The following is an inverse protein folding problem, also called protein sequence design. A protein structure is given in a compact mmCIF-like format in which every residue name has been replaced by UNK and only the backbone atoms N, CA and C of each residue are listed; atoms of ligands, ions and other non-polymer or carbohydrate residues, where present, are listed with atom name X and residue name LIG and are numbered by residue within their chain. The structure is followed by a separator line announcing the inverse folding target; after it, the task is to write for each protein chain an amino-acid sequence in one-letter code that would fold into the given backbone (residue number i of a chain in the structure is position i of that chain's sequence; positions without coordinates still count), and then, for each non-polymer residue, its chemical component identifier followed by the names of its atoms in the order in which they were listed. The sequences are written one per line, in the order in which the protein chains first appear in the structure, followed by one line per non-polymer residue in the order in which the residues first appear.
data_IF_812253426194
#
_entry.id   IF_812253426194
#
_cell.length_a   1.000
_cell.length_b   1.000
_cell.length_c   1.000
_cell.angle_alpha   90.00
_cell.angle_beta   90.00
_cell.angle_gamma   90.00
#
_symmetry.space_group_name_H-M   'P 1'
#
loop_
_entity.id
_entity.type
_entity.pdbx_description
1 polymer ?
#
# COMPACT_ATOMS: atom_id res chain seq x y z
N UNK A 1 -15.12 63.24 -34.05
CA UNK A 1 -15.19 62.08 -33.73
C UNK A 1 -13.78 61.68 -34.25
N UNK A 2 -12.71 61.08 -33.50
CA UNK A 2 -11.41 61.07 -33.85
C UNK A 2 -10.69 60.63 -35.54
N UNK A 3 -9.71 61.49 -36.17
CA UNK A 3 -8.77 61.73 -36.25
C UNK A 3 -7.61 60.98 -36.45
N UNK A 4 -7.46 60.19 -37.74
CA UNK A 4 -5.96 60.12 -38.64
C UNK A 4 -4.88 59.88 -37.67
N UNK A 5 -4.22 59.01 -38.86
CA UNK A 5 -3.11 58.93 -39.74
C UNK A 5 -1.76 58.78 -38.36
N UNK A 6 -0.58 58.27 -39.02
CA UNK A 6 -0.50 57.36 -39.89
C UNK A 6 0.95 56.81 -39.63
N UNK A 7 1.96 55.65 -39.24
CA UNK A 7 3.34 55.65 -39.48
C UNK A 7 4.42 55.86 -39.41
N UNK A 8 5.41 55.45 -38.90
CA UNK A 8 6.74 54.92 -38.62
C UNK A 8 7.73 55.22 -37.84
N UNK A 9 8.33 54.09 -37.49
CA UNK A 9 9.89 53.65 -36.89
C UNK A 9 10.15 54.93 -36.29
N UNK A 10 11.03 54.41 -34.82
CA UNK A 10 12.48 55.03 -34.35
C UNK A 10 13.27 53.63 -33.71
N UNK A 11 13.79 53.37 -33.58
CA UNK A 11 14.92 52.66 -32.78
C UNK A 11 15.88 53.56 -31.86
N UNK A 12 15.48 53.02 -30.84
CA UNK A 12 16.72 53.45 -29.62
C UNK A 12 16.56 52.36 -28.31
N UNK A 13 18.36 52.02 -28.16
CA UNK A 13 18.11 51.36 -27.22
C UNK A 13 18.07 51.77 -25.26
N UNK A 14 18.91 51.30 -24.63
CA UNK A 14 18.24 50.49 -23.63
C UNK A 14 17.99 51.35 -22.42
N UNK A 15 17.27 50.77 -21.30
CA UNK A 15 17.22 49.97 -19.96
C UNK A 15 15.68 50.51 -19.24
N UNK A 16 15.64 49.54 -18.31
CA UNK A 16 14.67 49.33 -17.38
C UNK A 16 13.38 48.28 -18.13
N UNK A 17 13.66 47.27 -17.92
CA UNK A 17 12.23 46.48 -17.37
C UNK A 17 13.08 45.09 -16.87
N UNK A 18 14.05 44.79 -16.01
CA UNK A 18 13.17 43.77 -15.40
C UNK A 18 13.58 44.42 -13.30
N UNK A 19 12.61 44.34 -12.48
CA UNK A 19 12.28 42.43 -12.39
C UNK A 19 10.76 41.97 -11.72
N UNK A 20 10.12 41.14 -12.24
CA UNK A 20 8.81 40.04 -11.77
C UNK A 20 8.51 38.74 -12.14
N UNK A 21 9.90 38.41 -11.58
CA UNK A 21 10.31 36.84 -11.46
C UNK A 21 10.32 36.59 -9.67
N UNK A 22 9.72 37.49 -8.63
CA UNK A 22 9.81 36.58 -7.30
C UNK A 22 8.51 35.69 -6.79
N UNK A 23 9.57 34.78 -6.88
CA UNK A 23 8.65 33.52 -5.87
C UNK A 23 7.31 33.32 -5.67
N UNK A 24 6.52 32.55 -6.99
CA UNK A 24 5.66 31.49 -6.03
C UNK A 24 6.33 30.38 -5.60
N UNK A 25 7.12 30.04 -4.59
CA UNK A 25 7.41 29.36 -3.79
C UNK A 25 6.41 28.78 -3.33
N UNK A 26 5.05 28.07 -3.52
CA UNK A 26 4.44 27.28 -2.86
C UNK A 26 5.20 26.92 -1.43
N UNK A 27 4.65 27.39 -0.61
CA UNK A 27 5.22 26.46 0.88
C UNK A 27 5.22 25.57 0.88
N UNK A 28 6.02 24.76 0.96
CA UNK A 28 6.01 23.44 1.36
C UNK A 28 5.29 23.26 2.13
N UNK A 29 4.44 22.50 2.32
CA UNK A 29 3.42 22.20 3.78
C UNK A 29 4.59 22.19 4.60
N UNK A 30 4.22 22.70 6.33
CA UNK A 30 5.03 22.58 7.51
C UNK A 30 4.69 21.50 7.44
N UNK A 31 5.78 20.79 7.49
CA UNK A 31 6.32 19.13 8.02
C UNK A 31 5.88 19.15 9.13
N UNK A 32 4.59 18.32 9.02
CA UNK A 32 3.78 17.86 10.32
C UNK A 32 5.13 17.15 11.16
N UNK A 33 4.89 17.51 12.61
CA UNK A 33 5.93 16.36 13.42
C UNK A 33 5.54 14.79 13.02
N UNK A 34 6.53 13.52 12.87
CA UNK A 34 6.51 12.60 12.27
C UNK A 34 4.93 11.78 12.92
N UNK A 35 4.33 11.40 12.55
CA UNK A 35 3.05 10.60 13.57
C UNK A 35 3.77 9.45 14.05
N UNK A 36 3.39 9.26 15.89
CA UNK A 36 3.64 8.30 16.29
C UNK A 36 2.92 7.06 15.80
N UNK A 37 3.53 5.74 15.44
CA UNK A 37 2.74 4.81 14.56
C UNK A 37 1.61 4.23 15.63
N UNK A 38 1.86 4.26 16.78
CA UNK A 38 0.91 4.35 18.25
C UNK A 38 -0.94 5.08 17.58
N UNK A 39 -0.68 6.33 17.00
CA UNK A 39 -1.83 7.15 16.59
C UNK A 39 -2.32 6.50 15.49
N UNK A 40 -1.81 5.81 14.34
CA UNK A 40 -2.28 4.82 13.46
C UNK A 40 -3.28 4.28 13.70
N UNK A 41 -2.54 3.46 15.06
CA UNK A 41 -3.65 1.92 15.34
C UNK A 41 -4.13 2.29 16.95
N UNK A 42 -4.21 3.52 17.92
CA UNK A 42 -4.86 3.24 18.67
C UNK A 42 -6.18 3.55 18.82
N UNK A 43 -7.32 2.89 19.50
CA UNK A 43 -8.62 2.83 18.68
C UNK A 43 -9.24 2.22 17.72
N UNK A 44 -8.42 1.76 16.66
CA UNK A 44 -8.72 1.20 15.58
C UNK A 44 -9.67 -0.22 15.58
N UNK A 45 -11.44 0.08 15.26
CA UNK A 45 -12.15 -0.69 15.01
C UNK A 45 -11.76 -2.06 13.59
N UNK A 46 -11.71 -3.37 14.32
CA UNK A 46 -12.22 -3.99 15.06
C UNK A 46 -10.55 -4.43 15.57
N UNK A 47 -10.93 -3.50 17.17
CA UNK A 47 -9.92 -3.32 18.10
C UNK A 47 -9.57 -4.91 19.03
N UNK A 48 -10.39 -6.10 18.40
CA UNK A 48 -10.06 -7.20 18.58
C UNK A 48 -10.45 -8.17 17.61
N UNK A 49 -10.23 -9.19 17.54
CA UNK A 49 -10.47 -10.25 16.73
C UNK A 49 -9.11 -11.11 16.29
N UNK A 50 -8.98 -12.22 15.24
CA UNK A 50 -7.35 -12.94 15.12
C UNK A 50 -6.23 -12.01 14.58
N UNK A 51 -6.56 -11.40 13.64
CA UNK A 51 -5.59 -10.25 13.35
C UNK A 51 -5.50 -9.11 14.06
N UNK A 52 -5.65 -9.17 15.39
CA UNK A 52 -5.48 -7.57 16.03
C UNK A 52 -4.00 -7.32 16.38
N UNK A 53 -3.14 -8.98 16.66
CA UNK A 53 -2.30 -9.01 16.94
C UNK A 53 -0.71 -8.34 15.76
N UNK A 54 -1.91 -8.54 15.02
CA UNK A 54 -0.90 -8.69 13.73
C UNK A 54 -0.69 -6.80 13.33
N UNK A 55 -1.71 -6.29 13.45
CA UNK A 55 -1.61 -4.91 13.76
C UNK A 55 -0.70 -4.22 14.29
N UNK A 56 -0.89 -4.81 15.75
CA UNK A 56 0.22 -4.05 16.84
C UNK A 56 1.54 -4.38 16.31
N UNK A 57 1.63 -5.48 16.14
CA UNK A 57 3.21 -5.92 15.63
C UNK A 57 3.59 -5.26 14.54
N UNK A 58 2.41 -4.90 13.54
CA UNK A 58 2.86 -3.84 12.35
C UNK A 58 3.45 -2.70 12.59
N UNK A 59 2.86 -2.07 13.16
CA UNK A 59 3.43 -0.62 13.80
C UNK A 59 4.30 -0.77 15.03
N UNK A 60 4.56 -1.62 15.82
CA UNK A 60 6.07 -1.65 16.39
C UNK A 60 7.20 -1.86 15.72
N UNK A 61 7.11 -2.54 14.78
CA UNK A 61 8.14 -2.73 13.51
C UNK A 61 8.73 -1.57 12.87
N UNK A 62 7.41 -0.83 12.58
CA UNK A 62 7.68 0.97 11.83
C UNK A 62 8.15 1.71 12.97
N UNK A 63 7.60 1.61 14.38
CA UNK A 63 8.51 2.39 15.41
C UNK A 63 10.04 1.82 15.89
N UNK A 64 10.24 0.36 15.57
CA UNK A 64 11.47 0.22 16.33
C UNK A 64 12.73 0.61 15.41
N UNK A 65 12.20 0.50 13.47
CA UNK A 65 12.88 0.91 12.76
C UNK A 65 12.53 2.39 12.21
N UNK A 66 12.39 3.33 13.37
CA UNK A 66 12.07 4.67 13.51
C UNK A 66 11.87 5.09 12.14
N UNK A 67 10.58 4.66 11.32
CA UNK A 67 10.07 4.79 10.02
C UNK A 67 9.49 6.01 10.13
N UNK A 68 9.64 7.14 9.01
CA UNK A 68 8.90 8.79 9.73
C UNK A 68 8.01 8.27 8.51
N UNK A 69 6.56 8.59 9.68
CA UNK A 69 5.32 8.26 9.09
C UNK A 69 4.64 9.93 9.07
N UNK A 70 3.75 10.03 7.73
CA UNK A 70 3.06 11.16 7.49
C UNK A 70 2.04 10.39 7.40
N UNK A 71 0.41 11.35 7.53
CA UNK A 71 -0.66 10.61 7.13
C UNK A 71 -0.66 11.52 5.38
N UNK A 72 -1.31 9.95 5.07
CA UNK A 72 -2.13 9.53 3.39
C UNK A 72 -3.33 10.03 3.64
N UNK A 73 -3.30 11.08 2.35
CA UNK A 73 -5.11 11.50 2.01
C UNK A 73 -5.50 9.89 1.72
N UNK A 74 -6.41 9.82 2.52
CA UNK A 74 -7.66 8.93 2.37
C UNK A 74 -9.30 9.29 2.20
N UNK A 75 -10.47 9.22 1.42
CA UNK A 75 -11.58 9.26 2.08
C UNK A 75 -11.72 8.95 2.81
N UNK A 76 -12.54 10.00 3.81
CA UNK A 76 -12.59 9.51 5.19
C UNK A 76 -14.06 8.23 5.48
N UNK A 77 -15.26 8.56 4.67
CA UNK A 77 -15.99 7.57 4.43
C UNK A 77 -15.79 5.77 4.32
N UNK A 78 -14.09 6.14 3.99
CA UNK A 78 -13.97 5.02 3.33
C UNK A 78 -12.58 4.17 4.35
N UNK A 79 -12.86 5.22 5.17
CA UNK A 79 -11.32 4.68 6.12
C UNK A 79 -12.58 3.69 7.72
N UNK A 80 -13.89 3.75 7.55
CA UNK A 80 -14.33 2.63 8.29
C UNK A 80 -15.50 2.57 7.91
N UNK A 81 -16.10 1.15 7.26
CA UNK A 81 -17.37 0.69 6.66
C UNK A 81 -17.86 -0.72 7.52
N UNK A 82 -19.17 0.21 7.89
CA UNK A 82 -19.96 -0.95 8.13
C UNK A 82 -20.95 -1.47 7.71
N UNK A 83 -21.23 -2.92 7.55
CA UNK A 83 -22.14 -3.81 6.88
C UNK A 83 -23.41 -3.63 7.37
N UNK A 84 -24.42 -3.51 6.62
CA UNK A 84 -25.88 -3.78 6.99
C UNK A 84 -26.31 -4.43 8.09
N UNK A 85 -27.34 -4.16 9.36
CA UNK A 85 -27.60 -5.21 9.72
C UNK A 85 -28.40 -7.00 9.10
N UNK A 86 -27.70 -7.69 9.70
CA UNK A 86 -27.29 -9.23 8.94
C UNK A 86 -29.05 -9.56 9.12
N UNK A 87 -29.77 -10.27 7.87
CA UNK A 87 -30.80 -10.96 8.91
C UNK A 87 -30.73 -11.99 9.83
N UNK A 88 -31.36 -11.48 10.48
CA UNK A 88 -31.38 -12.71 11.85
C UNK A 88 -30.66 -11.81 13.04
N UNK A 89 -30.22 -10.89 13.36
CA UNK A 89 -29.57 -10.60 14.50
C UNK A 89 -27.95 -10.69 14.34
N UNK A 90 -27.10 -11.10 13.40
CA UNK A 90 -26.08 -11.17 13.17
C UNK A 90 -25.42 -10.11 13.39
N UNK A 91 -23.91 -10.05 13.85
CA UNK A 91 -23.00 -8.48 14.34
C UNK A 91 -22.82 -8.67 12.66
N UNK A 92 -22.80 -6.93 12.65
CA UNK A 92 -22.56 -6.45 11.35
C UNK A 92 -21.15 -6.32 10.82
N UNK A 93 -20.01 -6.93 10.10
CA UNK A 93 -18.86 -6.50 9.53
C UNK A 93 -18.67 -5.08 9.57
N UNK A 94 -17.21 -5.06 10.04
CA UNK A 94 -16.51 -3.80 9.83
C UNK A 94 -15.29 -3.71 9.82
N UNK A 95 -15.03 -2.86 8.78
CA UNK A 95 -13.94 -3.13 8.22
C UNK A 95 -13.27 -1.78 8.11
N UNK A 96 -11.88 -1.24 8.65
CA UNK A 96 -11.44 0.10 8.60
C UNK A 96 -9.93 -0.33 7.67
N UNK A 97 -9.47 0.86 7.29
CA UNK A 97 -8.47 1.09 6.72
C UNK A 97 -7.70 2.55 7.38
N UNK A 98 -6.15 2.08 7.11
CA UNK A 98 -5.12 3.21 7.89
C UNK A 98 -4.13 3.28 7.13
N UNK A 99 -4.31 4.17 6.15
CA UNK A 99 -3.07 5.09 4.99
C UNK A 99 -2.44 5.67 5.79
N UNK A 100 -1.01 5.63 5.43
CA UNK A 100 0.31 6.57 5.58
C UNK A 100 1.47 6.62 4.50
N UNK A 101 2.03 7.50 4.61
CA UNK A 101 3.44 7.99 3.92
C UNK A 101 4.61 7.67 4.33
N UNK A 102 6.01 7.69 3.84
CA UNK A 102 6.71 8.02 4.46
C UNK A 102 8.23 8.35 3.22
N UNK A 103 9.25 8.87 3.38
CA UNK A 103 10.05 9.62 2.42
C UNK A 103 10.51 8.40 1.39
N UNK A 104 10.28 7.19 1.68
CA UNK A 104 10.43 5.93 1.04
C UNK A 104 9.29 4.69 0.40
N UNK A 105 8.30 5.49 0.92
CA UNK A 105 6.52 4.72 0.96
C UNK A 105 5.69 5.81 0.39
N UNK A 106 5.47 5.74 -0.96
CA UNK A 106 4.44 6.44 -1.57
C UNK A 106 2.39 6.20 -0.97
N UNK A 107 2.87 4.96 -0.26
CA UNK A 107 1.43 4.83 0.17
C UNK A 107 1.40 3.27 1.04
N UNK A 108 1.71 3.19 2.12
CA UNK A 108 1.78 1.93 2.97
C UNK A 108 -0.10 2.48 3.72
N UNK A 109 -0.87 0.96 3.71
CA UNK A 109 -1.87 0.69 4.41
C UNK A 109 -2.27 -0.32 4.78
N UNK A 110 -3.09 -0.72 5.91
CA UNK A 110 -3.42 -1.61 6.38
C UNK A 110 -4.86 -1.46 6.62
N UNK A 111 -5.38 -2.70 5.95
CA UNK A 111 -6.91 -2.87 5.90
C UNK A 111 -7.29 -4.10 6.83
N UNK A 112 -8.15 -4.08 7.88
CA UNK A 112 -8.60 -4.76 8.53
C UNK A 112 -10.11 -5.16 8.82
N UNK A 113 -11.13 -6.23 8.07
CA UNK A 113 -12.18 -6.83 8.17
C UNK A 113 -12.20 -7.96 9.17
N UNK A 114 -13.83 -7.44 10.21
CA UNK A 114 -13.73 -8.34 11.18
C UNK A 114 -15.61 -8.81 10.87
N UNK A 115 -16.04 -9.67 10.39
CA UNK A 115 -17.27 -9.89 10.54
C UNK A 115 -17.45 -11.05 11.42
N UNK A 116 -16.84 -11.21 12.38
CA UNK A 116 -17.06 -12.42 12.89
C UNK A 116 -16.31 -13.50 12.76
N UNK A 117 -16.17 -14.76 14.21
CA UNK A 117 -15.26 -15.82 13.95
C UNK A 117 -15.20 -16.32 12.42
N UNK A 118 -16.08 -16.06 11.38
CA UNK A 118 -16.18 -17.34 10.30
C UNK A 118 -15.32 -16.07 9.22
N UNK A 119 -15.46 -14.95 9.02
CA UNK A 119 -15.06 -13.67 7.96
C UNK A 119 -13.57 -12.36 9.02
N UNK A 120 -12.60 -12.95 8.74
CA UNK A 120 -11.59 -12.25 9.12
C UNK A 120 -10.25 -11.90 8.04
N UNK A 121 -10.44 -10.63 8.10
CA UNK A 121 -9.11 -10.09 6.98
C UNK A 121 -8.12 -8.83 7.60
N UNK A 122 -7.06 -9.65 7.18
CA UNK A 122 -6.13 -8.59 6.93
C UNK A 122 -5.03 -8.35 5.96
N UNK A 123 -5.37 -7.09 5.36
CA UNK A 123 -4.29 -6.67 4.27
C UNK A 123 -3.67 -5.37 4.68
N UNK A 124 -2.04 -5.82 5.00
CA UNK A 124 -1.26 -4.80 4.80
C UNK A 124 -0.73 -5.21 3.46
N UNK A 125 -0.30 -3.66 3.46
CA UNK A 125 0.84 -3.28 1.87
C UNK A 125 1.46 -2.41 2.21
N UNK A 126 2.74 -2.04 1.29
CA UNK A 126 3.19 -1.03 1.74
C UNK A 126 3.79 -0.84 0.06
N UNK A 127 3.38 0.76 -0.75
CA UNK A 127 3.97 1.00 -1.61
C UNK A 127 5.18 1.53 -1.63
N UNK A 128 5.99 1.32 -2.72
CA UNK A 128 6.85 2.25 -2.81
C UNK A 128 7.03 3.34 -3.38
N UNK A 129 7.69 4.63 -3.60
CA UNK A 129 7.78 5.37 -3.99
C UNK A 129 8.07 5.23 -5.36
N UNK A 130 7.75 6.08 -6.40
CA UNK A 130 7.87 5.94 -8.22
C UNK A 130 9.21 6.03 -8.80
N UNK A 131 10.49 6.42 -8.02
CA UNK A 131 11.83 7.38 -7.83
C UNK A 131 12.43 5.82 -7.92
N UNK A 132 12.05 4.50 -7.24
CA UNK A 132 12.48 3.15 -6.77
C UNK A 132 12.33 2.18 -7.55
N UNK A 133 13.05 1.24 -7.90
CA UNK A 133 12.68 -0.14 -8.22
C UNK A 133 12.19 -1.14 -7.16
N UNK A 134 12.15 0.02 -5.75
CA UNK A 134 11.67 -1.39 -4.55
C UNK A 134 10.21 -2.10 -4.61
N UNK A 135 10.53 -3.40 -4.28
CA UNK A 135 8.89 -4.39 -4.20
C UNK A 135 7.73 -4.03 -3.72
N UNK A 136 6.78 -4.27 -3.87
CA UNK A 136 5.78 -3.72 -2.97
C UNK A 136 5.90 -4.99 -1.76
N UNK A 137 5.89 -4.56 -0.35
CA UNK A 137 5.59 -5.36 0.56
C UNK A 137 4.11 -5.75 0.48
N UNK A 138 3.20 -7.14 0.38
CA UNK A 138 2.39 -7.01 0.55
C UNK A 138 2.05 -8.44 1.50
N UNK A 139 0.89 -8.59 2.74
CA UNK A 139 0.48 -9.89 3.19
C UNK A 139 -1.08 -9.36 3.10
N UNK A 140 -1.60 -10.61 2.88
CA UNK A 140 -2.96 -10.79 2.98
C UNK A 140 -3.10 -11.70 3.41
N UNK A 141 -3.73 -11.80 4.62
CA UNK A 141 -4.42 -13.10 5.56
C UNK A 141 -5.96 -13.20 5.47
N UNK A 142 -6.47 -14.65 5.17
CA UNK A 142 -8.42 -14.07 5.03
C UNK A 142 -8.86 -15.24 5.73
N UNK A 143 -9.37 -15.33 6.63
CA UNK A 143 -10.23 -16.50 7.49
C UNK A 143 -11.83 -16.46 6.85
N UNK A 144 -12.52 -17.29 6.08
CA UNK A 144 -13.18 -17.51 5.78
C UNK A 144 -14.08 -19.24 6.15
N UNK A 145 -15.32 -19.52 6.35
CA UNK A 145 -15.90 -20.58 7.21
C UNK A 145 -14.88 -21.93 6.07
N UNK A 146 -14.77 -21.52 4.86
CA UNK A 146 -13.38 -22.71 3.98
C UNK A 146 -12.29 -23.02 4.56
N UNK A 147 -11.93 -22.35 5.64
CA UNK A 147 -10.40 -22.01 5.65
C UNK A 147 -10.10 -20.81 5.56
N UNK A 148 -8.52 -20.56 6.19
CA UNK A 148 -7.39 -19.67 5.82
C UNK A 148 -6.80 -19.77 4.66
N UNK A 149 -6.58 -18.30 4.01
CA UNK A 149 -5.62 -18.41 2.74
C UNK A 149 -4.70 -17.07 3.11
N UNK A 150 -3.45 -17.28 2.49
CA UNK A 150 -2.54 -16.72 3.04
C UNK A 150 -1.12 -16.17 2.24
N UNK A 151 -1.16 -15.08 1.72
CA UNK A 151 -0.31 -14.40 0.46
C UNK A 151 0.29 -13.60 0.86
N UNK A 152 1.82 -13.66 1.27
CA UNK A 152 2.90 -12.53 1.98
C UNK A 152 3.50 -12.72 0.90
N UNK A 153 4.63 -11.37 0.61
CA UNK A 153 5.14 -11.17 -0.58
C UNK A 153 6.08 -10.24 -0.80
N UNK A 154 6.59 -9.74 -1.01
CA UNK A 154 7.61 -8.79 -1.81
C UNK A 154 7.28 -8.74 -3.21
N UNK A 155 6.23 -7.94 -3.84
CA UNK A 155 5.85 -8.16 -5.34
C UNK A 155 6.82 -7.18 -6.09
N UNK A 156 7.43 -7.85 -7.67
CA UNK A 156 8.24 -6.95 -7.69
C UNK A 156 7.86 -5.65 -8.83
N UNK A 157 8.16 -4.31 -9.00
CA UNK A 157 7.59 -3.53 -9.44
C UNK A 157 8.56 -3.39 -10.60
N UNK A 158 9.36 -4.14 -11.07
CA UNK A 158 10.35 -3.36 -12.39
C UNK A 158 11.26 -4.67 -12.59
N UNK A 159 12.01 -4.19 -13.14
CA UNK A 159 13.29 -5.52 -13.50
C UNK A 159 13.80 -5.88 -12.37
N UNK A 160 13.91 -7.03 -12.05
CA UNK A 160 14.21 -7.70 -10.53
C UNK A 160 16.38 -7.57 -10.56
N UNK A 161 16.58 -6.21 -9.29
CA UNK A 161 17.66 -6.22 -9.37
C UNK A 161 17.77 -6.21 -8.24
N UNK A 162 19.08 -6.75 -7.43
CA UNK A 162 19.43 -7.22 -6.20
C UNK A 162 19.33 -5.22 -5.46
N UNK A 163 18.35 -5.12 -4.41
CA UNK A 163 17.81 -3.71 -3.78
C UNK A 163 19.17 -3.86 -2.68
N UNK A 164 18.88 -4.61 -1.47
CA UNK A 164 19.86 -4.72 -0.57
C UNK A 164 20.03 -5.71 0.09
N UNK A 165 21.44 -6.70 -0.26
CA UNK A 165 22.51 -7.71 0.43
C UNK A 165 21.82 -8.97 1.24
N UNK A 166 21.63 -8.19 2.35
CA UNK A 166 21.23 -8.16 3.82
C UNK A 166 20.29 -8.37 3.82
N UNK A 167 19.23 -7.73 3.02
CA UNK A 167 17.49 -7.97 3.10
C UNK A 167 16.97 -9.00 2.37
N UNK A 168 17.70 -8.79 1.53
CA UNK A 168 17.35 -10.57 0.47
C UNK A 168 17.45 -11.43 1.30
N UNK A 169 18.75 -11.68 1.87
CA UNK A 169 19.32 -12.93 2.69
C UNK A 169 18.41 -13.33 3.92
N UNK A 170 17.70 -11.98 4.16
CA UNK A 170 17.07 -11.92 5.30
C UNK A 170 15.34 -12.42 4.82
N UNK A 171 15.20 -12.17 3.76
CA UNK A 171 13.68 -12.37 2.98
C UNK A 171 13.80 -14.25 2.56
N UNK A 172 15.01 -14.66 2.08
CA UNK A 172 15.39 -15.98 1.77
C UNK A 172 15.24 -16.83 2.75
N UNK A 173 15.70 -16.43 4.26
CA UNK A 173 15.33 -17.15 5.13
C UNK A 173 14.21 -17.16 5.83
N UNK A 174 13.59 -16.64 5.81
CA UNK A 174 11.95 -15.96 6.34
C UNK A 174 11.50 -17.12 5.19
N UNK A 175 11.57 -16.81 3.98
CA UNK A 175 10.60 -17.71 3.06
C UNK A 175 10.83 -19.24 3.29
N UNK A 176 12.56 -19.74 3.26
CA UNK A 176 12.91 -20.96 3.59
C UNK A 176 12.38 -21.78 4.99
N UNK A 177 12.43 -20.71 6.19
CA UNK A 177 11.85 -21.06 7.56
C UNK A 177 10.14 -20.97 7.16
N UNK A 178 9.72 -20.41 6.71
CA UNK A 178 7.69 -20.20 6.92
C UNK A 178 7.34 -20.95 5.38
N UNK A 179 7.75 -21.46 4.66
CA UNK A 179 7.25 -22.22 3.72
C UNK A 179 7.59 -23.83 4.33
N UNK A 180 8.32 -24.15 5.02
CA UNK A 180 8.38 -25.02 5.79
C UNK A 180 6.97 -25.78 6.54
N UNK A 181 6.71 -24.83 7.02
CA UNK A 181 5.89 -24.76 8.06
C UNK A 181 4.53 -24.71 7.77
N UNK A 182 3.89 -24.13 6.74
CA UNK A 182 2.97 -24.04 6.33
C UNK A 182 2.24 -24.95 4.50
N UNK A 183 1.31 -25.35 4.90
CA UNK A 183 0.97 -26.02 3.42
C UNK A 183 0.93 -25.35 2.55
N UNK A 184 1.16 -25.97 1.13
CA UNK A 184 1.19 -24.89 -0.08
C UNK A 184 -0.46 -24.54 -0.52
N UNK A 185 -0.35 -23.23 -1.13
CA UNK A 185 -1.79 -23.37 -1.23
C UNK A 185 -2.12 -23.28 -2.41
N UNK A 186 -1.82 -24.42 -3.38
CA UNK A 186 -1.85 -24.81 -4.70
C UNK A 186 -1.57 -24.03 -6.07
N UNK A 187 -2.14 -23.84 -7.05
CA UNK A 187 -1.41 -23.26 -8.13
C UNK A 187 -2.44 -21.35 -7.58
N UNK A 188 -1.01 -20.62 -8.70
CA UNK A 188 -1.24 -19.23 -8.13
C UNK A 188 -1.94 -19.30 -10.14
N UNK A 189 -3.03 -18.49 -10.48
CA UNK A 189 -3.59 -17.97 -11.29
C UNK A 189 -3.02 -17.43 -12.35
N UNK A 190 -2.74 -18.05 -13.41
CA UNK A 190 -1.87 -17.52 -14.75
C UNK A 190 -2.21 -15.95 -15.12
N UNK A 191 -3.18 -15.82 -14.83
CA UNK A 191 -3.44 -14.23 -15.22
C UNK A 191 -2.79 -13.22 -13.98
N UNK A 192 -2.20 -13.89 -12.77
CA UNK A 192 -1.68 -12.77 -11.82
C UNK A 192 0.22 -13.53 -11.03
N UNK A 193 0.57 -14.72 -11.87
CA UNK A 193 1.41 -14.87 -11.61
C UNK A 193 2.14 -13.96 -11.97
N UNK A 194 2.61 -13.28 -12.90
CA UNK A 194 4.12 -11.89 -13.16
C UNK A 194 3.93 -10.95 -12.02
N UNK A 195 2.94 -10.92 -10.81
CA UNK A 195 2.99 -10.29 -9.73
C UNK A 195 3.58 -10.92 -8.79
N UNK A 196 3.98 -12.25 -8.44
CA UNK A 196 4.55 -12.76 -7.40
C UNK A 196 5.98 -13.00 -7.76
N UNK A 197 6.87 -12.80 -6.50
CA UNK A 197 8.39 -13.09 -6.69
C UNK A 197 8.44 -14.68 -6.37
N UNK A 198 10.07 -15.10 -6.31
CA UNK A 198 10.35 -16.37 -5.92
C UNK A 198 10.07 -16.85 -4.49
N UNK A 199 9.96 -15.66 -3.67
CA UNK A 199 9.57 -15.74 -2.37
C UNK A 199 8.30 -15.51 -2.04
N UNK A 200 7.42 -15.57 -3.02
CA UNK A 200 5.60 -15.70 -2.34
C UNK A 200 5.30 -16.87 -1.89
N UNK A 201 5.14 -16.21 -0.41
CA UNK A 201 4.57 -17.38 0.34
C UNK A 201 3.30 -17.75 0.41
N UNK A 202 2.92 -18.47 -0.19
CA UNK A 202 1.34 -18.75 -0.60
C UNK A 202 1.08 -20.36 0.00
N UNK A 203 -0.09 -19.72 0.99
CA UNK A 203 -0.90 -21.22 1.90
C UNK A 203 -2.09 -21.26 2.17
N UNK A 204 -2.70 -22.17 1.92
CA UNK A 204 -4.42 -22.93 2.06
C UNK A 204 -4.27 -23.70 3.77
N UNK A 205 -4.96 -23.02 4.80
CA UNK A 205 -4.69 -23.84 5.62
C UNK A 205 -6.34 -24.24 6.08
N UNK A 206 -6.57 -25.87 6.51
CA UNK A 206 -8.21 -25.98 6.74
C UNK A 206 -8.33 -24.85 7.80
N UNK A 207 -10.40 -24.73 7.84
CA UNK A 207 -10.87 -24.53 8.71
C UNK A 207 -11.28 -25.33 9.77
N UNK A 208 -10.32 -26.34 10.06
CA UNK A 208 -10.02 -26.82 11.51
C UNK A 208 -8.88 -25.99 11.85
N UNK A 209 -8.24 -25.57 11.57
CA UNK A 209 -6.60 -25.28 12.03
C UNK A 209 -7.56 -24.41 13.28
N UNK A 210 -6.98 -24.54 14.59
CA UNK A 210 -7.41 -23.33 15.62
C UNK A 210 -7.16 -22.23 15.66
N UNK A 211 -7.85 -20.77 15.96
CA UNK A 211 -7.33 -19.42 15.72
C UNK A 211 -5.87 -19.59 16.40
N UNK A 212 -5.38 -19.94 17.87
CA UNK A 212 -4.36 -19.58 18.24
C UNK A 212 -3.22 -20.15 17.31
N UNK A 213 -3.16 -21.66 16.73
CA UNK A 213 -2.58 -21.70 15.71
C UNK A 213 -1.99 -21.28 14.50
N UNK A 214 -2.82 -21.09 13.61
CA UNK A 214 -2.92 -19.88 12.70
C UNK A 214 -2.11 -18.74 13.13
N UNK A 215 -2.48 -17.78 15.03
CA UNK A 215 -1.77 -16.87 14.95
C UNK A 215 -0.34 -17.24 15.24
N UNK A 216 0.15 -18.36 15.95
CA UNK A 216 1.61 -18.99 15.83
C UNK A 216 2.25 -19.22 14.88
N UNK A 217 1.87 -19.63 13.22
CA UNK A 217 2.22 -19.72 11.94
C UNK A 217 2.49 -18.79 11.60
N UNK A 218 1.18 -18.05 11.52
CA UNK A 218 1.07 -16.61 10.47
C UNK A 218 1.77 -15.28 11.15
N UNK A 219 2.23 -14.98 12.47
CA UNK A 219 2.36 -13.81 12.90
C UNK A 219 3.55 -13.78 12.66
N UNK A 220 4.69 -15.02 12.98
CA UNK A 220 6.25 -14.85 12.50
C UNK A 220 6.44 -14.42 11.12
N UNK A 221 5.53 -15.22 10.27
CA UNK A 221 5.65 -14.82 8.87
C UNK A 221 5.72 -13.52 8.41
N UNK A 222 4.48 -12.96 9.01
CA UNK A 222 4.31 -11.30 8.75
C UNK A 222 5.29 -10.57 9.28
N UNK A 223 5.37 -11.19 10.58
CA UNK A 223 6.89 -10.15 11.13
C UNK A 223 8.45 -10.29 10.45
N UNK A 224 8.80 -11.43 9.92
CA UNK A 224 10.09 -11.90 9.55
C UNK A 224 9.97 -11.28 8.18
N UNK A 225 9.12 -11.52 7.47
CA UNK A 225 9.01 -10.81 6.05
C UNK A 225 8.85 -9.08 5.46
N UNK A 226 8.27 -8.39 7.02
CA UNK A 226 8.29 -6.88 7.46
C UNK A 226 9.46 -6.56 7.64
N UNK A 227 10.06 -7.24 8.80
CA UNK A 227 11.36 -6.87 9.20
C UNK A 227 12.10 -6.43 8.24
N UNK A 228 12.25 -7.67 7.31
CA UNK A 228 13.31 -7.57 6.17
C UNK A 228 13.13 -6.69 5.03
N UNK A 229 11.64 -6.06 4.96
CA UNK A 229 11.61 -4.96 4.03
C UNK A 229 12.03 -3.78 4.32
N UNK A 230 11.56 -3.80 6.11
CA UNK A 230 12.03 -2.51 6.90
C UNK A 230 13.76 -2.44 6.72
N UNK A 231 14.63 -3.21 6.49
CA UNK A 231 15.52 -2.95 6.21
C UNK A 231 16.21 -2.64 5.19
N UNK A 232 15.68 -3.20 4.13
CA UNK A 232 15.75 -2.68 2.68
C UNK A 232 15.18 -1.28 2.30
N UNK A 233 14.06 -0.93 3.15
CA UNK A 233 13.64 0.77 3.40
C UNK A 233 14.99 1.61 4.11
N UNK A 234 15.98 1.22 5.14
CA UNK A 234 16.31 1.63 5.53
C UNK A 234 18.10 1.88 5.20
N UNK A 235 17.71 1.19 4.15
CA UNK A 235 18.95 0.99 2.83
C UNK A 235 19.35 2.37 2.16
N UNK A 236 20.34 2.83 2.56
CA UNK A 236 20.29 4.30 1.46
C UNK A 236 20.90 3.91 0.17
N UNK A 237 19.84 5.61 -0.85
CA UNK A 237 19.66 4.89 -2.05
C UNK A 237 20.81 5.24 -2.73
N UNK A 238 21.38 4.32 -3.98
CA UNK A 238 22.25 4.68 -4.89
C UNK A 238 22.46 6.46 -4.80
N UNK A 239 24.02 6.04 -4.70
CA UNK A 239 24.72 8.02 -4.77
C UNK A 239 24.07 8.65 -6.47
N UNK A 240 23.68 7.90 -7.40
CA UNK A 240 22.65 8.83 -8.90
C UNK A 240 21.43 8.12 -8.89
N UNK A 241 20.88 8.76 -9.15
CA UNK A 241 19.32 8.62 -9.62
C UNK A 241 19.39 7.51 -10.66
N UNK A 242 18.01 6.53 -10.42
CA UNK A 242 18.11 5.03 -11.50
C UNK A 242 17.95 6.23 -12.71
N UNK A 243 18.07 5.38 -13.75
CA UNK A 243 18.24 6.16 -15.39
C UNK A 243 16.69 6.11 -15.49
N UNK A 244 16.24 7.29 -16.31
CA UNK A 244 14.39 7.36 -16.28
C UNK A 244 13.38 6.13 -17.22
N UNK A 245 14.76 5.66 -18.17
CA UNK A 245 14.16 4.43 -18.79
C UNK A 245 13.27 3.19 -17.45
N UNK A 246 14.24 3.37 -16.26
CA UNK A 246 13.86 2.33 -15.11
C UNK A 246 12.84 2.67 -14.05
N UNK A 247 12.47 4.54 -13.61
CA UNK A 247 11.70 5.08 -13.35
C UNK A 247 10.72 4.47 -14.67
N UNK A 248 10.57 4.58 -15.75
CA UNK A 248 9.63 4.53 -16.38
C UNK A 248 8.90 2.83 -16.61
N UNK A 249 9.77 2.28 -16.04
CA UNK A 249 9.36 0.76 -16.40
C UNK A 249 8.61 0.37 -14.77
N UNK A 250 9.34 1.15 -13.77
CA UNK A 250 8.73 1.31 -12.42
C UNK A 250 6.90 1.77 -12.16
N UNK A 251 7.03 2.92 -12.87
CA UNK A 251 5.94 3.61 -12.80
C UNK A 251 4.79 2.41 -13.80
N UNK A 252 5.16 1.88 -15.06
CA UNK A 252 4.58 0.90 -15.56
C UNK A 252 3.93 -0.05 -14.62
N UNK A 253 4.96 -0.83 -14.21
CA UNK A 253 4.70 -2.35 -13.48
C UNK A 253 4.16 -2.10 -12.18
N UNK A 254 4.39 -0.91 -11.30
CA UNK A 254 2.88 -0.54 -9.88
C UNK A 254 1.42 -0.20 -10.79
N UNK A 255 1.63 0.91 -11.55
CA UNK A 255 0.23 1.02 -12.37
C UNK A 255 -0.26 0.16 -13.22
N UNK A 256 0.09 -1.05 -13.87
CA UNK A 256 -0.37 -2.49 -14.37
C UNK A 256 -0.65 -2.83 -13.11
N UNK A 257 -0.36 -3.04 -11.52
CA UNK A 257 -0.64 -3.91 -10.51
C UNK A 257 -2.24 -2.85 -9.92
N UNK A 258 -1.62 -1.58 -10.05
CA UNK A 258 -2.83 -1.31 -8.97
C UNK A 258 -3.85 -1.00 -10.43
N UNK A 259 -4.25 -1.30 -11.56
CA UNK A 259 -5.20 -1.20 -12.55
C UNK A 259 -5.44 -3.35 -11.99
N UNK A 260 -4.70 -3.82 -12.40
CA UNK A 260 -5.37 -5.30 -12.16
C UNK A 260 -6.17 -5.34 -11.16
N UNK A 261 -5.70 -5.14 -9.73
CA UNK A 261 -6.24 -5.37 -8.82
C UNK A 261 -7.98 -4.56 -8.58
N UNK A 262 -7.30 -3.21 -8.94
CA UNK A 262 -9.16 -2.66 -8.94
C UNK A 262 -9.86 -3.39 -9.65
N UNK A 263 -9.85 -3.69 -11.07
CA UNK A 263 -10.83 -4.32 -12.07
C UNK A 263 -11.05 -5.93 -11.72
N UNK A 264 -9.61 -6.60 -11.08
CA UNK A 264 -10.01 -7.82 -10.99
C UNK A 264 -9.65 -8.94 -9.64
N UNK A 265 -9.54 -7.48 -8.43
CA UNK A 265 -9.43 -8.07 -6.81
C UNK A 265 -10.10 -9.08 -6.39
N UNK A 266 -9.46 -10.17 -6.14
CA UNK A 266 -10.16 -11.63 -5.68
C UNK A 266 -11.15 -11.26 -4.13
N UNK A 267 -11.35 -10.46 -3.45
CA UNK A 267 -11.81 -9.83 -2.21
C UNK A 267 -13.23 -8.93 -3.24
N UNK A 268 -13.16 -8.26 -4.38
CA UNK A 268 -14.15 -7.87 -5.02
C UNK A 268 -15.67 -8.13 -4.74
N UNK A 269 -16.14 -9.24 -5.18
CA UNK A 269 -17.67 -9.86 -4.90
C UNK A 269 -17.99 -9.96 -2.91
N UNK A 270 -16.71 -10.35 -2.29
CA UNK A 270 -17.64 -10.23 -1.00
C UNK A 270 -17.21 -8.66 -0.65
N UNK A 271 -16.62 -7.81 -0.66
CA UNK A 271 -17.09 -6.21 -0.15
C UNK A 271 -18.01 -5.80 -1.28
N UNK A 272 -18.18 -6.10 -1.78
CA UNK A 272 -19.97 -5.88 -2.66
C UNK A 272 -21.01 -6.55 -2.17
N UNK A 273 -21.10 -7.93 -1.63
CA UNK A 273 -21.75 -8.58 -0.85
C UNK A 273 -21.92 -7.65 0.45
N UNK A 274 -21.22 -7.19 1.28
CA UNK A 274 -20.99 -6.76 2.69
C UNK A 274 -21.48 -5.04 2.56
N UNK A 275 -21.17 -4.41 1.22
CA UNK A 275 -20.91 -2.80 2.05
C UNK A 275 -21.60 -2.34 0.06
N UNK A 276 -22.21 -2.99 -0.46
CA UNK A 276 -22.53 -2.47 -1.72
C UNK A 276 -21.58 -2.54 -2.74
N UNK A 277 -21.75 -2.64 -4.42
CA UNK A 277 -21.27 -2.65 -5.71
C UNK A 277 -19.98 -1.03 -5.15
N UNK A 278 -20.94 0.06 -5.52
CA UNK A 278 -20.42 1.17 -5.02
C UNK A 278 -19.03 1.60 -4.33
N UNK A 279 -19.53 1.17 -3.24
CA UNK A 279 -18.81 1.06 -1.87
C UNK A 279 -17.10 0.35 -2.21
N UNK A 280 -17.41 -0.79 -2.34
CA UNK A 280 -16.10 -1.73 -2.65
C UNK A 280 -15.64 -1.45 -3.89
N UNK A 281 -16.32 -1.01 -4.99
CA UNK A 281 -15.36 -0.49 -5.96
C UNK A 281 -14.94 1.07 -5.94
N UNK A 282 -15.53 1.98 -4.93
CA UNK A 282 -14.48 2.90 -4.57
C UNK A 282 -13.67 2.82 -3.37
N UNK A 283 -13.82 2.04 -2.66
CA UNK A 283 -12.76 1.19 -1.60
C UNK A 283 -11.35 0.75 -2.21
N UNK A 284 -11.91 -0.18 -3.67
CA UNK A 284 -10.25 -0.63 -4.39
C UNK A 284 -10.11 0.79 -5.48
N UNK A 285 -10.84 1.98 -5.45
CA UNK A 285 -9.68 2.67 -6.87
C UNK A 285 -9.67 3.71 -6.04
N UNK A 286 -9.65 4.25 -4.68
CA UNK A 286 -9.65 5.88 -4.38
C UNK A 286 -8.66 5.28 -2.91
N UNK A 287 -9.05 3.97 -2.17
CA UNK A 287 -8.09 3.71 -1.34
C UNK A 287 -6.91 2.32 -0.84
N UNK A 288 -7.31 1.29 -1.38
CA UNK A 288 -6.53 0.03 -1.80
C UNK A 288 -5.67 0.69 -2.87
N UNK A 289 -5.69 0.61 -4.23
CA UNK A 289 -5.11 0.50 -5.38
C UNK A 289 -5.05 2.15 -5.92
N UNK A 290 -4.88 3.13 -5.01
CA UNK A 290 -5.57 4.25 -5.57
C UNK A 290 -4.71 5.16 -6.91
N UNK A 291 -3.28 4.53 -7.59
CA UNK A 291 -1.99 4.92 -7.96
C UNK A 291 -3.51 5.55 -9.84
N UNK A 292 -3.91 4.70 -10.04
CA UNK A 292 -4.37 5.34 -11.19
C UNK A 292 -5.33 6.32 -10.98
N UNK A 293 -5.91 6.89 -9.61
CA UNK A 293 -6.94 8.04 -9.67
C UNK A 293 -5.82 9.39 -9.00
N UNK A 294 -4.49 8.65 -8.91
CA UNK A 294 -3.90 10.02 -8.20
C UNK A 294 -3.41 10.79 -9.54
N UNK A 295 -2.56 9.46 -10.39
CA UNK A 295 -1.97 10.06 -11.37
C UNK A 295 -2.68 11.06 -12.35
N UNK A 296 -4.27 10.47 -12.64
CA UNK A 296 -5.15 10.79 -13.36
C UNK A 296 -5.40 12.32 -12.93
N UNK A 297 -5.01 12.79 -11.61
CA UNK A 297 -5.40 14.10 -10.88
C UNK A 297 -4.16 14.92 -10.90
N UNK A 298 -3.33 14.19 -11.30
CA UNK A 298 -2.10 15.35 -11.19
C UNK A 298 -1.65 15.58 -10.41
N UNK A 299 -1.79 14.29 -9.13
CA UNK A 299 -1.09 14.10 -7.78
C UNK A 299 0.31 13.64 -7.99
N UNK A 300 1.39 14.49 -7.60
CA UNK A 300 2.41 13.71 -7.15
C UNK A 300 2.63 12.70 -6.46
N UNK A 301 2.70 11.55 -6.87
CA UNK A 301 2.93 9.99 -6.68
C UNK A 301 4.31 9.80 -6.31
N UNK A 302 4.81 11.01 -5.76
CA UNK A 302 6.56 11.13 -4.89
C UNK A 302 5.79 10.28 -3.22
#
# INVERSE_FOLDING_TARGET
EHHNVCVCVYMLQPYMLQPFLVALAAAAPRAQPPLKAEALYTGLPPASGLYAPFVHRTFELLDEAAVPLAPYPSPGDLQLLRSGDGHGGATPALLSVRAFSSERLRHGRLLLLDGGPSLQVLNLCFFPRLDSALPTLSADLVTLPGGSLVAIDWQPNGPARPHCAEAEAQLDAAYAKHRRRLPPGGPVPPDSARFFSDRFLWSRLPASTPPDELVSLLLPAMEDYTRAYLRLLADPPPPSPPPASELDAVLAAQLEYATYRTERDPARPMLSRLFGEEAAGRLLRESLFDLPLRLARGEQAH
#
